data_IF_788611591780
#
_entry.id   IF_788611591780
#
_cell.length_a   1.000
_cell.length_b   1.000
_cell.length_c   1.000
_cell.angle_alpha   90.00
_cell.angle_beta   90.00
_cell.angle_gamma   90.00
#
_symmetry.space_group_name_H-M   'P 1'
#
loop_
_entity.id
_entity.type
_entity.pdbx_description
1 polymer ?
#
# COMPACT_ATOMS: atom_id res chain seq x y z
N UNK A 1 17.59 -5.07 6.27
CA UNK A 1 16.34 -4.90 5.48
C UNK A 1 15.61 -3.40 5.91
N UNK A 2 15.47 -3.05 4.86
CA UNK A 2 14.67 -1.48 5.03
C UNK A 2 13.87 -1.46 4.75
N UNK A 3 12.55 -2.57 4.35
CA UNK A 3 10.95 -2.56 4.10
C UNK A 3 10.67 -3.92 4.38
N UNK A 4 9.60 -4.16 5.39
CA UNK A 4 8.90 -5.02 5.55
C UNK A 4 7.46 -4.99 5.74
N UNK A 5 7.00 -5.88 5.01
CA UNK A 5 5.70 -6.05 4.67
C UNK A 5 4.66 -6.98 5.07
N UNK A 6 3.56 -7.20 5.46
CA UNK A 6 2.31 -7.47 6.52
C UNK A 6 1.12 -7.16 5.75
N UNK A 7 0.41 -8.06 5.95
CA UNK A 7 -1.17 -7.75 6.24
C UNK A 7 -1.20 -7.87 8.00
N UNK A 8 -2.75 -7.25 7.79
CA UNK A 8 -2.94 -7.03 9.46
C UNK A 8 -3.31 -8.41 9.88
N UNK A 9 -3.42 -9.12 9.25
CA UNK A 9 -3.31 -10.43 10.42
C UNK A 9 -2.12 -10.92 10.73
N UNK A 10 -1.26 -10.94 10.02
CA UNK A 10 0.48 -11.09 9.60
C UNK A 10 0.69 -10.90 10.80
N UNK A 11 0.77 -9.11 10.63
CA UNK A 11 1.09 -8.47 11.41
C UNK A 11 0.20 -8.60 13.24
N UNK A 12 -0.94 -8.96 13.69
CA UNK A 12 -1.22 -9.65 14.44
C UNK A 12 -0.43 -10.47 15.08
N UNK A 13 -0.44 -12.01 14.46
CA UNK A 13 0.21 -12.79 15.33
C UNK A 13 1.80 -12.66 14.89
N UNK A 14 2.43 -12.05 14.58
CA UNK A 14 3.71 -11.69 14.93
C UNK A 14 4.34 -10.46 15.92
N UNK A 15 3.29 -9.80 16.03
CA UNK A 15 3.44 -8.85 17.32
C UNK A 15 2.69 -8.93 18.56
N UNK A 16 1.50 -9.40 18.27
CA UNK A 16 0.48 -9.96 19.17
C UNK A 16 -0.25 -8.18 19.33
N UNK A 17 -0.24 -7.68 18.15
CA UNK A 17 -0.58 -6.22 18.72
C UNK A 17 -1.66 -6.31 17.45
N UNK A 18 -3.61 -6.11 18.19
CA UNK A 18 -4.06 -5.78 16.78
C UNK A 18 -4.51 -4.47 16.36
N UNK A 19 -3.95 -3.80 16.82
CA UNK A 19 -3.83 -2.40 15.85
C UNK A 19 -3.00 -2.25 15.17
N UNK A 20 -2.86 -1.69 14.10
CA UNK A 20 -1.89 -2.06 12.86
C UNK A 20 -0.71 -0.50 13.12
N UNK A 21 -1.25 0.50 13.49
CA UNK A 21 -0.07 1.27 14.10
C UNK A 21 0.43 0.37 15.26
N UNK A 22 0.73 -0.29 15.98
CA UNK A 22 1.14 -0.50 17.14
C UNK A 22 1.88 -1.87 16.59
N UNK A 23 1.31 -2.57 16.15
CA UNK A 23 2.01 -3.59 14.94
C UNK A 23 2.92 -3.08 14.34
N UNK A 24 2.74 -1.66 13.36
CA UNK A 24 4.31 -1.45 13.32
C UNK A 24 5.05 -0.85 13.94
N UNK A 25 4.95 -0.36 14.84
CA UNK A 25 6.06 0.35 15.95
C UNK A 25 6.20 -0.96 16.25
N UNK A 26 5.98 -2.15 16.83
CA UNK A 26 6.76 -3.18 17.26
C UNK A 26 7.60 -3.81 16.41
N UNK A 27 6.87 -3.63 15.16
CA UNK A 27 8.05 -4.49 13.59
C UNK A 27 9.21 -3.52 13.89
N UNK A 28 9.31 -2.31 13.61
CA UNK A 28 10.28 -1.10 13.50
C UNK A 28 11.11 -1.28 14.62
N UNK A 29 11.15 -1.94 15.87
CA UNK A 29 12.25 -1.73 16.54
C UNK A 29 12.58 -2.69 16.43
N UNK A 30 12.52 -3.60 15.73
CA UNK A 30 13.45 -5.01 14.84
C UNK A 30 14.13 -4.51 13.79
N UNK A 31 14.34 -3.28 13.43
CA UNK A 31 15.67 -3.03 12.67
C UNK A 31 14.64 -2.48 11.02
N UNK A 32 13.75 -3.01 10.54
CA UNK A 32 13.07 -1.98 9.46
C UNK A 32 12.75 -0.69 9.18
N UNK A 33 12.89 -0.11 8.67
CA UNK A 33 12.90 1.83 8.65
C UNK A 33 11.45 1.66 7.73
N UNK A 34 10.98 0.87 7.42
CA UNK A 34 9.71 0.92 6.76
C UNK A 34 8.75 -0.15 7.07
N UNK A 35 7.44 -0.18 7.42
CA UNK A 35 6.71 -1.36 7.40
C UNK A 35 5.52 -0.59 6.78
N UNK A 36 5.08 -1.90 5.56
CA UNK A 36 3.87 -1.49 5.30
C UNK A 36 3.10 -2.48 5.08
N UNK A 37 1.75 -2.50 5.75
CA UNK A 37 0.62 -2.95 6.27
C UNK A 37 -0.59 -3.16 5.50
N UNK A 38 -1.11 -3.89 4.81
CA UNK A 38 -2.19 -4.47 4.12
C UNK A 38 -3.14 -4.73 4.94
N UNK A 39 -4.59 -3.63 4.77
CA UNK A 39 -5.51 -4.89 5.71
C UNK A 39 -6.75 -4.24 4.27
N UNK A 40 -7.94 -4.81 4.65
CA UNK A 40 -9.19 -5.18 3.81
C UNK A 40 -9.18 -3.61 2.74
N UNK A 41 -9.40 -2.22 3.66
CA UNK A 41 -9.86 -0.97 3.47
C UNK A 41 -8.55 -0.33 2.66
N UNK A 42 -7.81 -0.59 3.05
CA UNK A 42 -6.28 0.05 2.40
C UNK A 42 -4.92 -0.41 3.08
N UNK A 43 -3.76 0.63 2.75
CA UNK A 43 -2.19 0.43 2.98
C UNK A 43 -1.99 1.05 4.28
N UNK A 44 -1.34 1.09 4.94
CA UNK A 44 -0.87 1.87 5.84
C UNK A 44 0.91 1.88 5.90
N UNK A 45 1.60 2.63 6.10
CA UNK A 45 2.99 2.38 5.67
C UNK A 45 3.51 3.43 7.37
N UNK A 46 3.98 2.87 8.10
CA UNK A 46 4.92 3.58 8.96
C UNK A 46 6.59 3.94 8.72
N UNK A 47 6.89 4.62 8.74
CA UNK A 47 8.34 5.51 8.60
C UNK A 47 8.82 6.21 9.62
N UNK A 48 9.98 5.56 10.42
CA UNK A 48 10.13 7.34 11.15
C UNK A 48 9.74 7.66 12.43
N UNK A 49 8.71 7.11 12.40
CA UNK A 49 7.38 7.51 13.71
C UNK A 49 6.19 8.30 13.07
N UNK A 50 6.58 8.72 11.58
CA UNK A 50 5.50 8.97 10.61
C UNK A 50 4.62 7.75 10.23
N UNK A 51 3.18 8.39 9.98
CA UNK A 51 2.30 7.29 8.98
C UNK A 51 1.33 7.79 7.91
N UNK A 52 1.79 6.99 6.66
CA UNK A 52 0.89 7.18 5.78
C UNK A 52 -0.13 6.29 5.39
N UNK A 53 -1.24 6.42 5.09
CA UNK A 53 -2.31 5.89 5.09
C UNK A 53 -3.62 5.92 3.48
N UNK A 54 -3.21 5.32 2.71
CA UNK A 54 -4.66 5.89 1.20
C UNK A 54 -5.38 4.21 1.55
N UNK A 55 -6.46 4.39 1.10
CA UNK A 55 -7.48 3.43 1.63
C UNK A 55 -7.68 3.08 -0.42
N UNK A 56 -8.39 1.56 -0.20
CA UNK A 56 -8.44 1.05 -1.71
C UNK A 56 -10.09 1.75 -1.81
N UNK A 57 -10.12 1.83 -3.71
CA UNK A 57 -11.37 2.74 -3.85
C UNK A 57 -11.51 1.61 -5.20
N UNK A 58 -12.06 0.93 -4.86
CA UNK A 58 -12.43 -0.36 -6.10
C UNK A 58 -13.95 -0.35 -5.93
N UNK A 59 -14.44 -0.40 -7.50
CA UNK A 59 -16.00 -0.43 -7.61
C UNK A 59 -16.40 -1.95 -7.29
N UNK A 60 -15.33 -3.01 -7.26
CA UNK A 60 -16.02 -4.01 -7.09
C UNK A 60 -14.51 -5.26 -6.49
N UNK A 61 -14.47 -5.91 -5.90
CA UNK A 61 -13.38 -6.65 -4.85
C UNK A 61 -13.77 -8.57 -6.00
N UNK A 62 -13.89 -8.12 -6.72
CA UNK A 62 -13.69 -9.70 -7.66
C UNK A 62 -12.42 -10.45 -7.17
N UNK A 63 -11.20 -9.25 -7.64
CA UNK A 63 -9.70 -10.13 -7.30
C UNK A 63 -9.21 -9.72 -6.00
N UNK A 64 -9.49 -10.55 -5.55
CA UNK A 64 -9.21 -10.16 -4.49
C UNK A 64 -7.65 -10.95 -4.12
N UNK A 65 -7.04 -12.20 -4.22
CA UNK A 65 -5.88 -13.13 -4.59
C UNK A 65 -5.11 -12.54 -5.49
N UNK A 66 -3.56 -11.77 -4.68
CA UNK A 66 -2.69 -11.32 -4.95
C UNK A 66 -2.62 -9.88 -4.72
N UNK A 67 -3.09 -9.31 -4.06
CA UNK A 67 -3.52 -7.86 -3.60
C UNK A 67 -2.49 -7.40 -2.49
N UNK A 68 -1.71 -8.35 -1.62
CA UNK A 68 -1.00 -7.89 -1.14
C UNK A 68 0.11 -7.69 -1.84
N UNK A 69 0.69 -8.79 -2.75
CA UNK A 69 1.79 -9.12 -3.59
C UNK A 69 1.60 -7.91 -4.81
N UNK A 70 0.55 -7.19 -5.80
CA UNK A 70 0.74 -5.83 -6.21
C UNK A 70 0.78 -4.52 -5.37
N UNK A 71 -0.01 -4.53 -3.85
CA UNK A 71 0.45 -3.27 -3.41
C UNK A 71 2.09 -3.40 -2.97
N UNK A 72 3.00 -4.39 -2.32
CA UNK A 72 3.90 -4.10 -1.96
C UNK A 72 4.98 -3.78 -3.41
N UNK A 73 4.53 -4.57 -4.78
CA UNK A 73 5.48 -4.65 -5.40
C UNK A 73 5.51 -2.95 -6.01
N UNK A 74 4.48 -2.75 -6.03
CA UNK A 74 4.29 -1.12 -6.64
C UNK A 74 3.81 0.22 -5.66
N UNK A 75 4.39 -0.48 -4.69
CA UNK A 75 5.17 0.64 -3.49
C UNK A 75 6.43 0.49 -3.60
N UNK A 76 7.00 -0.80 -3.38
CA UNK A 76 8.81 -0.22 -3.68
C UNK A 76 9.24 0.09 -5.17
N UNK A 77 8.39 -0.27 -6.21
CA UNK A 77 9.07 0.34 -7.60
C UNK A 77 8.78 1.78 -7.23
N UNK A 78 7.66 2.28 -6.72
CA UNK A 78 7.39 3.71 -6.58
C UNK A 78 8.48 4.60 -5.48
N UNK A 79 8.75 3.83 -4.93
CA UNK A 79 9.39 4.38 -3.59
C UNK A 79 11.06 4.45 -3.98
N UNK A 80 11.41 3.86 -5.02
CA UNK A 80 12.54 4.34 -6.04
C UNK A 80 13.28 5.67 -5.89
N UNK A 81 11.99 6.62 -6.35
CA UNK A 81 12.04 8.00 -7.24
C UNK A 81 10.84 8.70 -6.06
N UNK A 82 10.06 8.27 -5.19
CA UNK A 82 9.01 9.44 -4.61
C UNK A 82 9.01 9.23 -3.03
N UNK A 83 8.11 10.00 -2.65
CA UNK A 83 8.30 9.50 -0.80
C UNK A 83 7.26 8.43 -0.76
N UNK A 84 7.24 8.47 1.00
CA UNK A 84 6.23 6.83 1.40
C UNK A 84 5.04 7.40 1.04
N UNK A 85 4.76 8.75 1.17
CA UNK A 85 3.50 9.51 1.39
C UNK A 85 3.10 8.99 -0.38
N UNK A 86 3.40 9.76 -1.35
CA UNK A 86 2.96 9.41 -2.85
C UNK A 86 3.50 7.53 -2.90
N UNK A 87 4.19 7.19 -2.66
CA UNK A 87 4.02 5.47 -3.06
C UNK A 87 3.40 4.90 -2.51
N UNK A 88 2.73 5.22 -1.00
CA UNK A 88 1.12 4.67 0.02
C UNK A 88 0.04 4.95 -1.61
N UNK A 89 -0.26 5.88 -2.27
CA UNK A 89 -0.99 6.21 -2.72
C UNK A 89 -0.86 5.77 -4.13
N UNK A 90 0.22 5.20 -4.53
CA UNK A 90 0.65 4.50 -5.58
C UNK A 90 -0.09 3.61 -5.63
N UNK A 91 0.49 2.89 -4.78
CA UNK A 91 0.29 1.02 -4.00
C UNK A 91 -0.94 1.21 -4.32
N UNK A 92 -1.73 2.24 -2.88
CA UNK A 92 -3.18 2.03 -3.14
C UNK A 92 -4.08 2.01 -4.65
N UNK A 93 -3.87 2.95 -5.26
CA UNK A 93 -4.47 2.98 -6.78
C UNK A 93 -4.23 1.82 -7.84
N UNK A 94 -3.13 1.01 -7.43
CA UNK A 94 -3.03 -0.07 -8.03
C UNK A 94 -3.39 -1.37 -7.58
N UNK A 95 -3.27 -1.23 -6.73
CA UNK A 95 -4.39 -2.18 -5.84
C UNK A 95 -5.71 -2.40 -6.06
N UNK A 96 -6.28 -1.12 -6.29
CA UNK A 96 -7.42 -0.87 -6.43
C UNK A 96 -8.30 -1.34 -7.40
N UNK A 97 -7.10 -0.91 -8.41
CA UNK A 97 -7.74 -1.33 -9.86
C UNK A 97 -7.62 -2.65 -9.94
N UNK A 98 -6.44 -3.53 -9.57
CA UNK A 98 -6.62 -5.21 -9.68
C UNK A 98 -7.67 -5.63 -8.61
N UNK A 99 -8.38 -4.81 -7.88
CA UNK A 99 -9.22 -5.53 -7.43
C UNK A 99 -10.47 -5.45 -8.01
N UNK A 100 -10.60 -4.87 -8.87
CA UNK A 100 -11.90 -4.82 -9.70
C UNK A 100 -11.88 -6.24 -10.83
N UNK A 101 -10.76 -6.57 -11.29
CA UNK A 101 -10.65 -8.01 -11.51
C UNK A 101 -10.21 -8.98 -11.21
N UNK A 102 -9.99 -10.42 -11.95
CA UNK A 102 -9.63 -11.34 -11.38
C UNK A 102 -8.21 -11.23 -12.45
N UNK A 103 -7.22 -12.20 -11.45
CA UNK A 103 -5.94 -12.54 -12.03
C UNK A 103 -5.59 -10.90 -11.69
N UNK A 104 -3.90 -10.88 -12.58
CA UNK A 104 -3.01 -10.24 -12.33
C UNK A 104 -3.13 -8.97 -12.72
N UNK A 105 -3.03 -7.57 -12.51
CA UNK A 105 -3.20 -6.47 -12.99
C UNK A 105 -2.38 -6.60 -13.91
N UNK A 106 -3.33 -6.09 -15.03
CA UNK A 106 -3.01 -6.10 -16.97
C UNK A 106 -3.47 -4.36 -17.27
N UNK A 107 -3.64 -3.34 -16.41
CA UNK A 107 -3.67 -1.88 -16.94
C UNK A 107 -2.56 -1.27 -17.37
N UNK A 108 -3.04 -0.35 -17.52
CA UNK A 108 -1.83 1.08 -18.26
C UNK A 108 -1.28 1.81 -17.16
N UNK A 109 -0.10 2.53 -17.40
CA UNK A 109 -0.08 3.69 -16.44
C UNK A 109 -1.06 4.84 -16.52
N UNK A 110 -1.29 4.95 -17.46
CA UNK A 110 -2.44 5.95 -17.69
C UNK A 110 -3.75 5.68 -16.78
N UNK A 111 -4.32 4.27 -17.07
CA UNK A 111 -5.26 3.99 -15.82
C UNK A 111 -4.95 4.52 -14.23
N UNK A 112 -3.93 3.85 -14.17
CA UNK A 112 -3.37 4.54 -12.79
C UNK A 112 -3.36 5.75 -12.34
N UNK A 113 -3.06 6.46 -13.17
CA UNK A 113 -2.73 7.95 -13.04
C UNK A 113 -4.46 8.69 -13.16
N UNK A 114 -4.96 8.07 -14.05
CA UNK A 114 -6.43 8.74 -13.90
C UNK A 114 -6.58 7.95 -12.31
N UNK A 115 -6.75 6.78 -12.00
CA UNK A 115 -7.44 6.50 -10.92
C UNK A 115 -6.86 7.67 -9.38
N UNK A 116 -5.67 7.56 -9.56
CA UNK A 116 -5.03 8.48 -8.73
C UNK A 116 -5.48 10.06 -8.78
N UNK A 117 -5.45 10.35 -9.65
CA UNK A 117 -6.07 11.75 -9.96
C UNK A 117 -7.36 11.80 -9.53
N UNK A 118 -8.06 10.62 -9.70
CA UNK A 118 -9.82 10.96 -9.13
C UNK A 118 -9.64 10.71 -8.33
N UNK A 119 -9.58 9.50 -7.34
CA UNK A 119 -9.60 8.89 -5.68
C UNK A 119 -8.80 9.23 -5.01
N UNK A 120 -7.80 9.42 -5.44
CA UNK A 120 -6.79 10.08 -4.53
C UNK A 120 -5.86 11.33 -4.12
N UNK A 121 -6.79 12.57 -5.10
CA UNK A 121 -6.15 13.90 -4.76
C UNK A 121 -4.60 14.48 -5.01
N UNK A 122 -4.14 12.84 -6.22
CA UNK A 122 -2.98 12.94 -6.81
C UNK A 122 -2.87 14.61 -7.33
N UNK A 123 -1.67 15.47 -7.25
CA UNK A 123 -1.82 16.59 -8.22
C UNK A 123 -0.53 15.70 -8.91
N UNK A 124 -0.74 15.92 -10.40
CA UNK A 124 0.47 15.62 -11.29
C UNK A 124 1.42 16.94 -10.95
N UNK A 125 2.23 16.09 -10.93
CA UNK A 125 3.27 17.30 -11.33
C UNK A 125 3.76 17.59 -12.87
N UNK A 126 3.44 18.89 -12.83
CA UNK A 126 4.05 19.26 -13.95
C UNK A 126 5.38 19.61 -14.04
N UNK A 127 6.44 19.02 -14.31
CA UNK A 127 7.28 19.02 -14.40
C UNK A 127 7.76 19.28 -16.11
#
# INVERSE_FOLDING_TARGET
IHTVKADNVEAEVITGKKDIVAAAEKISEWGPKEVVITHPDGVMVYVEGMIYEAPFSAKSFVGRTGRGDTCIANYLVCRLTSSPAESCKFAAAVTSLKLEKEGPFDGTYQDILDKLTTDYLWEKETV
#
